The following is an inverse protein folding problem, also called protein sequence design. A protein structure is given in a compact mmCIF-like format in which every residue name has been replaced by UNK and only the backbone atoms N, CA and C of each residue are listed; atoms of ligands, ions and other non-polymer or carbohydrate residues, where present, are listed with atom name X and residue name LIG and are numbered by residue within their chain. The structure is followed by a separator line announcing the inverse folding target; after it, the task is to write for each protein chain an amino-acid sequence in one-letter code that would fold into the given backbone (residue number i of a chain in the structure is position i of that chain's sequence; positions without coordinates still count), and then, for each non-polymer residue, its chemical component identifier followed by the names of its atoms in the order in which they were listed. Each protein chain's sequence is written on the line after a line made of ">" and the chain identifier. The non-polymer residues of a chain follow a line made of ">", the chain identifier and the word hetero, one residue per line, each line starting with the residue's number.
data_IF_244020461357
#
_entry.id   IF_244020461357
#
_cell.length_a   1.000
_cell.length_b   1.000
_cell.length_c   1.000
_cell.angle_alpha   90.00
_cell.angle_beta   90.00
_cell.angle_gamma   90.00
#
_symmetry.space_group_name_H-M   'P 1'
#
loop_
_entity.id
_entity.type
_entity.pdbx_description
1 polymer ?
#
# COMPACT_ATOMS: atom_id res chain seq x y z
N UNK A 1 27.02 -13.75 -16.53
CA UNK A 1 26.80 -13.39 -15.22
C UNK A 1 25.71 -13.54 -14.90
N UNK A 2 25.19 -15.07 -13.90
CA UNK A 2 23.91 -15.20 -13.57
C UNK A 2 23.68 -14.20 -13.07
N UNK A 3 22.04 -13.61 -13.00
CA UNK A 3 21.50 -12.80 -12.43
C UNK A 3 20.37 -13.70 -11.23
N UNK A 4 20.60 -15.32 -11.22
CA UNK A 4 19.95 -16.09 -10.19
C UNK A 4 20.76 -16.97 -9.39
N UNK A 5 21.84 -16.20 -8.53
CA UNK A 5 22.34 -16.59 -7.89
C UNK A 5 21.50 -16.87 -6.09
N UNK A 6 21.02 -17.55 -5.30
CA UNK A 6 20.49 -17.44 -4.43
C UNK A 6 21.35 -16.97 -3.36
N UNK A 7 20.94 -16.03 -2.51
CA UNK A 7 22.38 -14.96 -1.51
C UNK A 7 21.91 -16.24 -0.09
N UNK A 8 23.23 -15.83 0.03
CA UNK A 8 23.68 -16.44 1.05
C UNK A 8 23.35 -16.31 2.83
N UNK A 9 22.70 -17.38 3.35
CA UNK A 9 22.00 -17.06 4.73
C UNK A 9 22.89 -16.52 5.70
N UNK A 10 22.95 -15.32 5.79
CA UNK A 10 23.21 -14.81 7.28
C UNK A 10 22.58 -14.48 8.25
N UNK A 11 23.05 -14.91 9.42
CA UNK A 11 22.65 -14.69 10.86
C UNK A 11 21.46 -14.07 11.04
N UNK A 12 20.41 -15.17 11.44
CA UNK A 12 18.87 -14.43 11.74
C UNK A 12 18.86 -13.18 12.77
N UNK A 13 18.48 -12.01 12.43
CA UNK A 13 18.23 -11.08 12.88
C UNK A 13 16.28 -11.51 13.38
N UNK A 14 15.54 -10.68 14.61
CA UNK A 14 14.26 -11.52 14.73
C UNK A 14 13.79 -10.87 13.55
N UNK A 15 13.05 -12.30 12.31
CA UNK A 15 12.45 -12.46 11.46
C UNK A 15 11.64 -11.37 11.17
N UNK A 16 12.17 -10.36 9.83
CA UNK A 16 11.01 -9.24 9.27
C UNK A 16 9.64 -9.64 8.97
N UNK A 17 9.55 -11.12 8.29
CA UNK A 17 8.08 -11.98 7.87
C UNK A 17 7.65 -12.05 8.92
N UNK A 18 7.57 -12.38 10.57
CA UNK A 18 6.98 -12.99 11.25
C UNK A 18 5.54 -11.71 11.51
N UNK A 19 5.17 -10.79 10.93
CA UNK A 19 4.38 -9.77 10.79
C UNK A 19 3.62 -10.81 9.50
N UNK A 20 3.99 -11.00 8.35
CA UNK A 20 2.96 -11.05 7.09
C UNK A 20 2.32 -12.08 7.27
N UNK A 21 1.38 -12.31 6.78
CA UNK A 21 0.42 -13.75 7.04
C UNK A 21 0.98 -14.76 6.20
N UNK A 22 1.05 -16.00 6.95
CA UNK A 22 1.98 -17.35 6.16
C UNK A 22 1.92 -17.80 5.55
N UNK A 23 0.26 -17.52 4.68
CA UNK A 23 -0.25 -17.61 3.48
C UNK A 23 0.63 -16.92 2.14
N UNK A 24 1.00 -16.01 2.16
CA UNK A 24 1.99 -14.66 1.22
C UNK A 24 3.28 -15.66 1.08
N UNK A 25 3.31 -16.06 2.37
CA UNK A 25 5.17 -16.39 2.04
C UNK A 25 5.21 -18.07 2.35
N UNK A 26 4.46 -19.06 2.60
CA UNK A 26 4.56 -20.17 2.44
C UNK A 26 3.91 -20.68 0.91
N UNK A 27 3.30 -19.94 0.10
CA UNK A 27 2.74 -20.04 -0.98
C UNK A 27 3.58 -21.12 -2.35
N UNK A 28 2.87 -22.06 -2.89
CA UNK A 28 3.57 -22.98 -3.80
C UNK A 28 3.94 -22.42 -4.75
N UNK A 29 4.46 -23.02 -5.80
CA UNK A 29 5.06 -22.12 -6.72
C UNK A 29 3.76 -22.10 -7.44
N UNK A 30 3.18 -23.09 -7.77
CA UNK A 30 1.83 -22.58 -8.75
C UNK A 30 1.11 -21.41 -8.26
N UNK A 31 0.65 -21.54 -6.60
CA UNK A 31 0.12 -20.30 -6.49
C UNK A 31 1.15 -18.92 -6.54
N UNK A 32 2.03 -18.73 -6.42
CA UNK A 32 2.88 -17.77 -6.99
C UNK A 32 2.72 -17.58 -8.72
N UNK A 33 3.05 -18.10 -9.74
CA UNK A 33 2.57 -18.25 -10.61
C UNK A 33 1.48 -17.28 -11.10
N UNK A 34 0.36 -18.24 -10.48
CA UNK A 34 -0.98 -17.85 -10.83
C UNK A 34 -1.15 -16.31 -10.50
N UNK A 35 -0.85 -15.85 -9.05
CA UNK A 35 -0.95 -14.49 -8.57
C UNK A 35 -0.45 -13.65 -9.61
N UNK A 36 1.25 -13.65 -10.13
CA UNK A 36 1.94 -12.95 -11.08
C UNK A 36 1.27 -13.21 -12.39
N UNK A 37 0.77 -13.93 -13.00
CA UNK A 37 -0.20 -14.04 -14.12
C UNK A 37 -1.62 -13.13 -14.08
N UNK A 38 -2.13 -13.31 -12.87
CA UNK A 38 -3.28 -12.55 -13.01
C UNK A 38 -2.62 -10.91 -12.55
N UNK A 39 -1.69 -10.49 -11.73
CA UNK A 39 -1.39 -9.55 -12.10
C UNK A 39 -0.97 -8.80 -13.17
N UNK A 40 -0.16 -10.00 -14.05
CA UNK A 40 0.08 -9.39 -15.19
C UNK A 40 -0.80 -9.19 -16.20
N UNK A 41 -1.96 -9.75 -16.35
CA UNK A 41 -3.33 -9.71 -16.84
C UNK A 41 -4.21 -8.87 -16.61
N UNK A 42 -4.42 -7.96 -15.23
CA UNK A 42 -5.04 -7.00 -14.83
C UNK A 42 -4.91 -6.08 -16.10
N UNK A 43 -6.01 -5.23 -16.05
CA UNK A 43 -6.60 -4.13 -16.80
C UNK A 43 -6.42 -3.02 -16.42
N UNK A 44 -6.19 -1.30 -16.47
CA UNK A 44 -5.62 -0.78 -17.54
C UNK A 44 -4.24 -0.89 -17.49
N UNK A 45 -3.39 -1.53 -16.64
CA UNK A 45 -2.03 -1.86 -16.34
C UNK A 45 -1.97 -3.33 -15.17
N UNK A 46 -1.02 -3.79 -15.15
CA UNK A 46 -0.65 -5.08 -14.71
C UNK A 46 -0.85 -4.20 -13.15
N UNK A 47 -2.21 -4.66 -11.95
CA UNK A 47 -1.95 -4.61 -10.74
C UNK A 47 -2.65 -5.88 -9.91
N UNK A 48 -2.48 -5.40 -8.77
CA UNK A 48 -2.59 -6.80 -7.72
C UNK A 48 -3.31 -6.10 -6.31
N UNK A 49 -4.62 -7.12 -5.48
CA UNK A 49 -4.71 -6.57 -4.82
C UNK A 49 -4.66 -8.24 -3.64
N UNK A 50 -3.59 -7.82 -2.50
CA UNK A 50 -3.60 -8.53 -1.92
C UNK A 50 -4.70 -8.85 -0.42
N UNK A 51 -5.37 -9.74 -0.69
CA UNK A 51 -6.56 -9.49 0.65
C UNK A 51 -6.18 -9.86 2.22
N UNK A 52 -5.07 -9.81 2.36
CA UNK A 52 -4.36 -10.17 3.77
C UNK A 52 -3.32 -10.61 4.05
N UNK A 53 -2.55 -8.80 4.26
CA UNK A 53 -1.21 -8.81 4.43
C UNK A 53 -0.85 -9.44 5.30
N UNK A 54 -1.07 -8.63 6.52
CA UNK A 54 -0.81 -9.22 7.84
C UNK A 54 -1.45 -10.34 8.77
N UNK A 55 -0.56 -10.69 9.61
CA UNK A 55 -1.36 -11.79 10.64
C UNK A 55 -3.00 -10.49 11.43
N UNK A 56 -3.92 -11.05 11.38
CA UNK A 56 -5.02 -10.54 12.29
C UNK A 56 -4.45 -9.58 13.60
N UNK A 57 -3.83 -10.55 14.30
CA UNK A 57 -3.60 -10.09 16.04
C UNK A 57 -2.58 -8.92 15.46
N UNK A 58 -1.70 -8.93 14.47
CA UNK A 58 -0.61 -7.90 14.27
C UNK A 58 -1.52 -6.64 14.05
N UNK A 59 -2.03 -6.49 12.56
CA UNK A 59 -3.06 -5.62 11.99
C UNK A 59 -3.35 -4.90 13.28
N UNK A 60 -4.50 -5.24 13.93
CA UNK A 60 -4.91 -4.79 14.79
C UNK A 60 -3.74 -3.94 16.02
N UNK A 61 -3.21 -4.38 16.37
CA UNK A 61 -2.29 -3.54 17.10
C UNK A 61 -1.38 -2.32 16.22
N UNK A 62 -1.35 -2.26 14.28
CA UNK A 62 -0.88 -1.48 13.75
C UNK A 62 -2.25 -0.50 14.40
N UNK A 63 -3.04 -0.71 13.76
CA UNK A 63 -4.67 0.01 13.53
C UNK A 63 -4.61 0.87 15.27
N UNK A 64 -4.69 0.21 16.00
CA UNK A 64 -4.63 0.65 17.59
C UNK A 64 -3.79 1.75 17.76
N UNK A 65 -2.15 1.35 17.76
CA UNK A 65 -1.15 2.80 17.20
C UNK A 65 -1.44 3.25 16.74
N UNK A 66 -1.45 3.48 15.09
CA UNK A 66 -1.91 4.52 14.68
C UNK A 66 -3.17 5.92 14.79
N UNK A 67 -4.52 4.98 15.20
CA UNK A 67 -5.54 5.67 15.82
C UNK A 67 -5.51 6.27 16.98
N UNK A 68 -4.48 5.66 17.89
CA UNK A 68 -4.22 6.32 19.28
C UNK A 68 -3.07 7.58 19.39
N UNK A 69 -2.11 7.44 18.41
CA UNK A 69 -0.49 8.23 18.52
C UNK A 69 -0.32 8.59 17.50
N UNK A 70 -1.08 8.58 16.38
CA UNK A 70 -0.21 9.18 15.31
C UNK A 70 -1.71 10.61 15.08
N UNK A 71 -0.63 11.80 15.10
CA UNK A 71 -1.09 13.00 14.60
C UNK A 71 -1.22 13.49 13.45
N UNK A 72 -2.34 13.70 12.48
CA UNK A 72 -2.51 13.74 11.61
C UNK A 72 -2.86 15.77 11.38
N UNK A 73 -2.09 16.03 10.20
CA UNK A 73 -2.57 17.60 9.45
C UNK A 73 -3.10 17.24 8.48
N UNK A 74 -4.14 18.62 8.58
CA UNK A 74 -5.06 18.69 7.03
C UNK A 74 -4.20 19.61 5.82
N UNK A 75 -4.42 18.94 4.84
CA UNK A 75 -3.39 19.33 3.81
C UNK A 75 -4.33 19.43 2.80
N UNK A 76 -4.84 20.61 1.88
CA UNK A 76 -5.50 20.64 0.76
C UNK A 76 -4.59 21.33 -0.31
N UNK A 77 -4.78 21.27 -1.73
CA UNK A 77 -3.94 21.49 -2.86
C UNK A 77 -5.01 21.42 -4.16
N UNK A 78 -4.21 21.70 -4.71
CA UNK A 78 -5.38 21.36 -6.33
C UNK A 78 -5.10 19.84 -7.03
N UNK A 79 -4.20 19.14 -6.09
CA UNK A 79 -4.01 17.90 -6.55
C UNK A 79 -5.26 16.86 -5.12
N UNK A 80 -5.32 17.50 -4.11
CA UNK A 80 -5.45 16.61 -3.50
C UNK A 80 -6.45 17.49 -2.18
N UNK A 81 -6.84 16.43 -1.19
CA UNK A 81 -7.36 16.97 0.55
C UNK A 81 -7.08 15.85 1.24
N UNK A 82 -6.26 15.75 1.90
CA UNK A 82 -6.18 14.34 2.65
C UNK A 82 -5.99 15.09 4.50
N UNK A 83 -5.89 13.95 5.22
CA UNK A 83 -4.85 14.10 6.89
C UNK A 83 -3.78 13.70 6.44
N UNK A 84 -2.37 14.52 6.29
CA UNK A 84 -1.56 13.19 6.31
C UNK A 84 -0.46 13.36 8.09
N UNK A 85 0.20 12.29 8.43
CA UNK A 85 1.08 12.31 9.13
C UNK A 85 2.57 12.72 8.99
N UNK A 86 3.30 12.72 10.27
CA UNK A 86 4.44 12.35 10.09
C UNK A 86 5.12 11.30 8.81
N UNK A 87 6.00 11.74 8.56
CA UNK A 87 6.95 10.80 7.29
C UNK A 87 7.56 9.78 8.32
N UNK A 88 6.73 8.49 8.33
CA UNK A 88 6.78 7.00 8.58
C UNK A 88 8.27 6.47 8.44
N UNK A 89 8.89 6.93 7.13
CA UNK A 89 10.44 6.12 7.15
C UNK A 89 11.02 7.18 7.14
N UNK A 90 10.60 8.81 7.79
CA UNK A 90 12.00 9.62 8.19
C UNK A 90 12.15 9.05 10.23
N UNK A 91 10.62 8.26 10.36
CA UNK A 91 10.78 8.24 11.74
C UNK A 91 12.20 7.11 12.72
N UNK A 92 12.85 7.86 13.00
CA UNK A 92 14.05 7.82 13.93
C UNK A 92 13.65 6.43 15.13
N UNK A 93 14.54 5.76 15.14
CA UNK A 93 13.88 5.04 16.67
C UNK A 93 14.07 5.89 18.41
N UNK A 94 15.00 6.75 17.94
CA UNK A 94 15.25 7.91 19.07
C UNK A 94 14.13 8.65 19.33
N UNK A 95 13.14 8.32 18.39
CA UNK A 95 12.05 9.86 18.34
C UNK A 95 11.64 9.11 19.38
N UNK A 96 10.67 9.87 20.65
CA UNK A 96 9.91 9.43 21.82
C UNK A 96 8.69 8.32 21.32
N UNK A 97 7.73 9.06 19.79
CA UNK A 97 6.69 8.55 19.04
C UNK A 97 6.74 7.21 18.89
N UNK A 98 8.51 6.86 18.21
CA UNK A 98 9.08 5.56 17.62
C UNK A 98 8.29 4.50 19.11
N UNK A 99 8.44 4.52 19.66
CA UNK A 99 8.55 3.93 21.47
C UNK A 99 6.73 3.69 21.73
N UNK A 100 6.02 4.44 21.22
CA UNK A 100 4.53 4.16 21.07
C UNK A 100 3.99 3.07 20.11
N UNK A 101 5.11 3.23 18.94
CA UNK A 101 4.49 2.75 17.63
C UNK A 101 5.34 1.28 17.07
N UNK A 102 5.33 0.12 18.00
CA UNK A 102 6.17 -0.65 18.09
C UNK A 102 5.81 -1.54 16.93
N UNK A 103 4.44 -1.98 16.59
CA UNK A 103 3.66 -2.96 15.85
C UNK A 103 3.98 -2.33 14.29
N UNK A 104 3.65 -0.84 14.14
CA UNK A 104 3.42 -0.33 13.00
C UNK A 104 5.37 -0.12 12.65
N UNK A 105 6.11 0.35 13.55
CA UNK A 105 7.39 -0.09 12.97
C UNK A 105 8.05 -1.21 12.58
N UNK A 106 7.50 -2.54 12.97
CA UNK A 106 7.35 -3.99 12.94
C UNK A 106 6.67 -4.16 11.17
N UNK A 107 6.01 -3.65 11.03
CA UNK A 107 5.54 -3.56 9.70
C UNK A 107 6.07 -3.15 8.67
N UNK A 108 6.56 -1.95 9.15
CA UNK A 108 7.67 -1.01 8.25
C UNK A 108 8.36 -1.51 8.19
N UNK A 109 9.47 -2.27 9.07
CA UNK A 109 10.74 -2.72 8.77
C UNK A 109 10.22 -4.09 7.61
N UNK A 110 9.11 -4.83 7.66
CA UNK A 110 8.95 -6.11 6.84
C UNK A 110 8.91 -5.68 5.64
N UNK A 111 8.13 -4.32 5.28
CA UNK A 111 8.57 -3.35 4.22
C UNK A 111 9.17 -2.71 3.86
N UNK A 112 9.25 -1.90 2.33
CA UNK A 112 10.38 -0.97 2.07
C UNK A 112 9.14 0.20 2.04
N UNK A 113 10.04 1.48 2.94
CA UNK A 113 9.62 2.61 2.30
C UNK A 113 7.95 2.97 2.37
N UNK A 114 7.38 3.84 3.63
CA UNK A 114 5.92 3.71 3.80
C UNK A 114 5.56 5.39 4.99
N UNK A 115 4.37 6.02 4.15
CA UNK A 115 4.30 7.11 4.78
C UNK A 115 2.17 6.35 4.87
N UNK A 116 1.75 7.01 6.28
CA UNK A 116 0.57 7.27 6.37
C UNK A 116 -0.29 8.07 6.00
N UNK A 117 -1.60 8.05 5.47
CA UNK A 117 -1.95 9.25 4.97
C UNK A 117 -4.15 8.42 5.25
N UNK A 118 -4.41 9.22 6.03
CA UNK A 118 -6.09 9.14 6.32
C UNK A 118 -6.97 10.36 5.70
N UNK A 119 -8.04 9.67 5.06
CA UNK A 119 -8.70 10.19 4.28
C UNK A 119 -10.35 10.10 5.15
N UNK A 120 -10.60 11.36 5.00
CA UNK A 120 -12.27 11.66 5.48
C UNK A 120 -13.51 12.09 4.66
N UNK A 121 -14.76 12.13 5.36
CA UNK A 121 -15.67 12.48 4.27
C UNK A 121 -15.13 13.68 3.03
N UNK A 122 -15.03 13.59 2.31
CA UNK A 122 -14.16 14.46 1.20
C UNK A 122 -13.08 15.09 0.87
N UNK A 123 -12.43 14.04 1.25
CA UNK A 123 -11.17 13.95 1.19
C UNK A 123 -10.57 12.57 0.00
N UNK A 124 -9.85 13.25 -1.23
CA UNK A 124 -9.51 12.81 -2.38
C UNK A 124 -7.94 12.78 -2.76
N UNK A 125 -7.61 12.12 -4.19
CA UNK A 125 -7.03 12.31 -4.83
C UNK A 125 -7.02 12.12 -5.76
N UNK A 126 -6.32 13.59 -6.91
CA UNK A 126 -7.16 13.63 -8.27
C UNK A 126 -5.99 12.47 -9.36
N UNK A 127 -6.09 11.93 -10.12
CA UNK A 127 -5.03 10.98 -11.39
C UNK A 127 -4.06 11.61 -11.19
N UNK A 128 -2.98 10.67 -11.17
CA UNK A 128 -1.57 10.55 -11.17
C UNK A 128 -1.02 9.62 -11.43
N UNK A 129 0.24 9.89 -12.16
CA UNK A 129 0.82 7.95 -12.33
C UNK A 129 2.38 8.35 -11.01
N UNK A 130 1.96 8.12 -10.31
CA UNK A 130 3.08 8.17 -9.22
C UNK A 130 4.74 8.21 -9.53
N UNK A 131 5.25 8.52 -11.02
CA UNK A 131 6.58 8.79 -11.74
C UNK A 131 7.49 9.50 -10.83
N UNK A 132 8.11 9.26 -10.12
CA UNK A 132 8.78 10.36 -8.92
C UNK A 132 9.84 9.53 -8.90
N UNK A 133 11.27 9.85 -9.34
CA UNK A 133 12.61 9.50 -8.56
C UNK A 133 12.61 8.24 -9.42
N UNK A 134 12.90 7.41 -8.31
CA UNK A 134 13.63 5.58 -8.70
C UNK A 134 12.30 4.85 -8.02
N UNK A 135 11.32 5.22 -8.22
CA UNK A 135 9.91 4.60 -8.12
C UNK A 135 9.79 3.53 -8.56
N UNK A 136 9.65 2.36 -8.46
CA UNK A 136 9.44 1.18 -9.42
C UNK A 136 7.94 0.28 -9.14
N UNK A 137 7.68 0.53 -7.86
CA UNK A 137 6.51 -0.57 -7.26
C UNK A 137 5.59 0.72 -6.36
N UNK A 138 4.49 1.10 -6.98
CA UNK A 138 3.18 1.97 -5.95
C UNK A 138 2.64 0.62 -5.01
N UNK A 139 2.46 1.33 -3.87
CA UNK A 139 1.35 0.42 -3.23
C UNK A 139 1.05 1.27 -2.07
N UNK A 140 0.10 0.36 -1.69
CA UNK A 140 -1.13 1.43 -0.38
C UNK A 140 -1.54 -0.04 0.59
N UNK A 141 -1.34 0.58 1.70
CA UNK A 141 -2.06 -0.83 2.98
C UNK A 141 -2.81 -0.12 3.57
N UNK A 142 -4.25 -0.64 3.65
CA UNK A 142 -5.64 0.06 3.92
C UNK A 142 -5.90 -0.58 5.56
N UNK A 143 -5.92 0.64 6.35
CA UNK A 143 -6.26 0.24 7.86
C UNK A 143 -7.66 0.72 7.79
N UNK A 144 -8.44 0.25 7.26
CA UNK A 144 -10.01 0.94 7.52
C UNK A 144 -10.21 0.16 8.48
N UNK A 145 -11.75 0.46 9.80
CA UNK A 145 -11.67 -0.01 10.67
C UNK A 145 -11.72 -1.45 10.71
N UNK A 146 -11.70 -2.17 11.12
CA UNK A 146 -11.63 -3.49 11.36
C UNK A 146 -12.91 -4.11 11.43
N UNK A 147 -13.78 -3.84 12.32
CA UNK A 147 -15.25 -3.74 13.12
C UNK A 147 -16.14 -3.39 12.16
N UNK A 148 -15.81 -2.61 11.30
CA UNK A 148 -17.01 -1.86 10.25
C UNK A 148 -16.45 -2.32 8.80
N UNK A 149 -17.60 -2.72 8.30
CA UNK A 149 -17.39 -3.27 6.80
C UNK A 149 -17.24 -2.16 5.08
N UNK A 150 -15.93 -1.86 5.03
CA UNK A 150 -15.64 -0.98 3.78
C UNK A 150 -16.71 -1.15 2.81
N UNK A 151 -17.97 -0.44 2.10
CA UNK A 151 -18.56 -1.05 0.93
C UNK A 151 -17.80 0.42 -0.64
N UNK A 152 -18.74 0.31 -1.56
CA UNK A 152 -18.32 1.01 -2.69
C UNK A 152 -19.10 2.48 -2.36
N UNK A 153 -20.31 2.41 -1.39
CA UNK A 153 -21.01 3.14 -1.39
C UNK A 153 -20.09 4.51 -0.29
N UNK A 154 -18.95 4.13 0.61
CA UNK A 154 -18.57 5.16 1.90
C UNK A 154 -16.97 5.56 0.81
N UNK A 155 -17.25 5.87 -0.62
CA UNK A 155 -15.69 6.24 -1.65
C UNK A 155 -14.61 5.68 -1.26
N UNK A 156 -13.52 6.26 -1.41
CA UNK A 156 -11.88 6.05 -1.72
C UNK A 156 -11.84 4.93 -1.53
N UNK A 157 -12.36 4.63 -2.99
CA UNK A 157 -11.31 2.98 -3.14
C UNK A 157 -10.19 3.59 -4.42
N UNK A 158 -9.53 3.07 -4.54
CA UNK A 158 -8.53 3.49 -5.72
C UNK A 158 -8.86 3.03 -6.79
N UNK A 159 -8.82 4.20 -7.49
CA UNK A 159 -9.40 3.82 -9.34
C UNK A 159 -8.14 3.61 -10.23
N UNK A 160 -8.77 3.14 -11.16
CA UNK A 160 -7.40 3.24 -11.80
C UNK A 160 -8.25 3.23 -13.41
N UNK A 161 -7.07 3.98 -14.33
CA UNK A 161 -7.62 4.61 -15.41
C UNK A 161 -6.87 4.06 -16.64
N UNK A 162 -7.46 3.50 -17.61
CA UNK A 162 -6.81 3.65 -19.26
C UNK A 162 -5.93 4.42 -19.13
N UNK A 163 -5.15 4.47 -20.60
CA UNK A 163 -4.59 5.42 -21.39
C UNK A 163 -4.97 5.53 -22.76
N UNK A 164 -5.25 6.38 -22.47
CA UNK A 164 -5.71 6.87 -24.12
C UNK A 164 -4.69 7.13 -25.09
N UNK A 165 -3.85 8.25 -24.66
CA UNK A 165 -1.74 8.12 -25.38
C UNK A 165 -0.98 8.43 -24.50
N UNK A 166 0.16 8.21 -24.82
CA UNK A 166 0.91 8.45 -23.60
C UNK A 166 0.93 9.41 -22.95
N UNK A 167 0.91 9.58 -21.55
CA UNK A 167 0.79 10.99 -20.43
C UNK A 167 -0.66 11.42 -20.51
N UNK A 168 -1.75 10.45 -21.29
CA UNK A 168 -3.27 11.08 -21.20
C UNK A 168 -4.33 9.79 -20.47
N UNK A 169 -4.35 10.07 -19.55
CA UNK A 169 -5.28 8.85 -19.00
C UNK A 169 -7.05 9.15 -19.56
N UNK A 170 -8.07 8.25 -19.62
CA UNK A 170 -9.27 8.30 -19.83
C UNK A 170 -9.88 8.99 -18.81
N UNK A 171 -10.88 9.47 -19.10
CA UNK A 171 -11.77 10.04 -18.18
C UNK A 171 -12.64 9.68 -17.33
N UNK A 172 -12.72 7.87 -17.51
CA UNK A 172 -13.23 7.20 -16.69
C UNK A 172 -12.89 6.23 -16.21
N UNK A 173 -12.38 6.09 -14.61
CA UNK A 173 -11.32 4.31 -14.31
C UNK A 173 -12.25 3.24 -15.17
N UNK A 174 -11.43 2.13 -15.13
CA UNK A 174 -11.91 0.99 -15.22
C UNK A 174 -11.94 -0.07 -14.46
N UNK A 175 -10.77 -0.03 -13.27
CA UNK A 175 -10.53 -1.07 -12.63
C UNK A 175 -10.41 -0.10 -11.27
N UNK A 176 -10.70 -0.82 -10.03
CA UNK A 176 -11.10 0.01 -8.81
C UNK A 176 -11.02 -1.40 -7.70
N UNK A 177 -10.05 -0.83 -6.28
CA UNK A 177 -9.52 -1.54 -5.50
C UNK A 177 -10.11 -0.90 -4.17
N UNK A 178 -10.82 -1.45 -3.68
CA UNK A 178 -11.77 -0.93 -2.05
C UNK A 178 -10.63 -1.06 -0.80
N UNK A 179 -10.91 0.01 -0.24
CA UNK A 179 -9.72 0.09 1.24
C UNK A 179 -10.00 -0.61 2.10
N UNK A 180 -10.00 -2.34 1.78
CA UNK A 180 -10.63 -3.22 2.82
C UNK A 180 -9.54 -3.61 3.81
N UNK A 181 -9.39 -3.19 4.95
CA UNK A 181 -9.21 -3.88 6.33
C UNK A 181 -8.04 -4.78 5.64
N UNK A 182 -6.49 -4.43 6.31
CA UNK A 182 -5.49 -5.45 6.41
C UNK A 182 -4.95 -5.73 4.83
N UNK A 183 -5.74 -5.11 3.73
CA UNK A 183 -5.36 -5.60 2.24
C UNK A 183 -4.34 -4.42 1.79
N UNK A 184 -3.37 -4.94 0.73
CA UNK A 184 -2.57 -4.07 -0.20
C UNK A 184 -2.99 -4.13 -1.27
N UNK A 185 -2.55 -3.05 -1.94
CA UNK A 185 -2.99 -2.73 -3.00
C UNK A 185 -1.73 -2.43 -3.98
N UNK A 186 -1.07 -2.78 -5.33
CA UNK A 186 0.21 -2.64 -5.70
C UNK A 186 0.11 -2.95 -7.18
N UNK A 187 0.75 -1.92 -8.17
CA UNK A 187 1.11 -1.86 -9.49
C UNK A 187 3.13 -1.37 -9.56
N UNK A 188 2.75 -1.27 -10.52
CA UNK A 188 4.03 -1.06 -11.37
C UNK A 188 4.00 0.19 -11.65
N UNK A 189 4.95 1.34 -11.45
CA UNK A 189 5.25 2.58 -11.62
C UNK A 189 5.63 3.12 -12.95
N UNK A 190 5.04 3.33 -14.07
CA UNK A 190 4.91 2.98 -15.64
C UNK A 190 4.54 4.54 -15.98
N UNK A 191 5.63 5.40 -16.34
CA UNK A 191 5.54 7.06 -17.13
C UNK A 191 4.09 7.35 -18.20
N UNK A 192 3.40 7.70 -17.80
CA UNK A 192 2.15 7.91 -18.42
C UNK A 192 1.31 7.20 -18.71
N UNK A 193 1.12 5.86 -18.03
CA UNK A 193 0.51 4.69 -18.00
C UNK A 193 -0.19 4.81 -16.69
N UNK A 194 0.58 4.70 -15.67
CA UNK A 194 -0.16 4.00 -14.41
C UNK A 194 -0.81 4.83 -13.60
N UNK A 195 -1.72 5.34 -14.17
CA UNK A 195 -2.98 6.44 -13.31
C UNK A 195 -3.95 6.27 -12.92
N UNK A 196 -3.50 6.83 -11.59
CA UNK A 196 -4.79 6.40 -10.50
C UNK A 196 -5.25 7.73 -9.80
N UNK A 197 -5.69 7.17 -9.06
CA UNK A 197 -6.68 8.02 -7.94
C UNK A 197 -7.49 7.35 -6.82
N UNK A 198 -7.91 8.43 -5.65
CA UNK A 198 -8.55 8.17 -4.74
C UNK A 198 -10.01 8.84 -4.73
N UNK A 199 -11.24 8.05 -4.87
CA UNK A 199 -12.04 8.49 -4.89
C UNK A 199 -12.73 9.34 -3.80
#
# INVERSE_FOLDING_TARGET
>A
MDIYAEPSLKKVKPEPTAVLHPGLLNQSTETRRSIRDQCLSNAPFPHYQIPVLCTPEHMRKVHVECVEELQSTFKETDLFKLYQTIDLGNLQLSNPLAKKLPALLQLRNALVDCAANVYMAGCHLLPHDDVIGTRCISYVIYLSDPDDEWTAADGGALELYPSESPGVPALVPTAFALPTYNSLALFPVAPGISFHSVQ
#
